data_IF_912626562285
#
_entry.id   IF_912626562285
#
_cell.length_a   1.000
_cell.length_b   1.000
_cell.length_c   1.000
_cell.angle_alpha   90.00
_cell.angle_beta   90.00
_cell.angle_gamma   90.00
#
_symmetry.space_group_name_H-M   'P 1'
#
loop_
_entity.id
_entity.type
_entity.pdbx_description
1 polymer ?
#
# COMPACT_ATOMS: atom_id res chain seq x y z
N UNK A 1 13.33 5.70 9.46
CA UNK A 1 12.10 5.14 10.35
C UNK A 1 11.07 4.77 8.77
N UNK A 2 10.64 3.79 8.37
CA UNK A 2 10.22 4.27 7.06
C UNK A 2 8.62 4.56 7.16
N UNK A 3 8.41 5.51 5.83
CA UNK A 3 7.22 6.41 5.97
C UNK A 3 5.97 6.25 5.95
N UNK A 4 6.38 4.89 5.50
CA UNK A 4 4.69 3.81 5.94
C UNK A 4 4.18 3.72 7.24
N UNK A 5 4.77 3.74 7.96
CA UNK A 5 4.53 3.19 9.60
C UNK A 5 3.35 3.53 10.22
N UNK A 6 3.00 4.60 9.43
CA UNK A 6 1.53 5.50 9.85
C UNK A 6 0.78 5.47 8.67
N UNK A 7 -0.21 4.95 8.42
CA UNK A 7 -1.36 5.09 7.16
C UNK A 7 -1.58 6.51 6.87
N UNK A 8 -1.99 7.03 5.74
CA UNK A 8 -2.22 7.93 5.74
C UNK A 8 -3.85 8.35 5.70
N UNK A 9 -4.23 9.76 5.72
CA UNK A 9 -5.90 10.04 5.60
C UNK A 9 -6.43 8.63 4.50
N UNK A 10 -6.27 8.71 2.87
CA UNK A 10 -6.80 7.90 2.30
C UNK A 10 -6.77 6.83 2.19
N UNK A 11 -5.31 5.96 2.82
CA UNK A 11 -5.04 4.50 2.85
C UNK A 11 -6.19 4.22 4.16
N UNK A 12 -6.38 5.38 5.49
CA UNK A 12 -7.66 4.69 6.13
C UNK A 12 -9.10 4.80 5.48
N UNK A 13 -9.23 5.74 3.98
CA UNK A 13 -10.25 6.00 3.65
C UNK A 13 -10.73 4.94 2.75
N UNK A 14 -9.50 4.67 2.17
CA UNK A 14 -9.85 3.08 1.16
C UNK A 14 -9.62 1.88 1.58
N UNK A 15 -9.39 1.80 2.97
CA UNK A 15 -9.65 0.45 3.96
C UNK A 15 -11.12 0.44 4.18
N UNK A 16 -11.85 1.58 4.90
CA UNK A 16 -12.67 1.30 5.38
C UNK A 16 -13.77 1.08 3.80
N UNK A 17 -13.54 1.35 2.39
CA UNK A 17 -14.20 0.10 1.46
C UNK A 17 -13.93 -0.89 1.03
N UNK A 18 -12.79 -1.13 1.54
CA UNK A 18 -12.40 -2.55 1.14
C UNK A 18 -11.97 -3.76 2.67
N UNK A 19 -12.78 -3.93 3.87
CA UNK A 19 -12.87 -4.88 4.96
C UNK A 19 -12.41 -6.13 5.03
N UNK A 20 -11.10 -6.93 5.09
CA UNK A 20 -10.72 -7.88 5.14
C UNK A 20 -10.06 -8.14 3.86
N UNK A 21 -9.71 -6.67 3.03
CA UNK A 21 -8.49 -6.63 2.60
C UNK A 21 -7.27 -6.06 2.63
N UNK A 22 -6.61 -5.08 1.24
CA UNK A 22 -5.40 -5.00 1.62
C UNK A 22 -5.52 -3.37 0.98
N UNK A 23 -5.01 -2.35 1.40
CA UNK A 23 -4.31 -1.15 0.96
C UNK A 23 -2.95 -1.67 0.20
N UNK A 24 -2.73 -1.35 -1.08
CA UNK A 24 -1.70 -1.34 -1.19
C UNK A 24 -0.88 0.14 -1.29
N UNK A 25 0.16 0.12 -1.39
CA UNK A 25 1.26 1.23 -1.57
C UNK A 25 1.91 1.25 -3.05
N UNK A 26 1.46 1.94 -4.07
CA UNK A 26 2.24 1.81 -5.48
C UNK A 26 3.35 3.38 -5.35
N UNK A 27 4.56 3.26 -6.15
CA UNK A 27 5.19 3.61 -5.99
C UNK A 27 4.82 5.01 -7.21
N UNK A 28 4.71 6.65 -6.95
CA UNK A 28 4.28 7.76 -7.78
C UNK A 28 4.84 7.41 -8.79
N UNK A 29 5.99 7.30 -9.00
CA UNK A 29 6.44 7.10 -10.95
C UNK A 29 6.07 6.22 -11.82
N UNK A 30 4.47 5.53 -11.10
CA UNK A 30 3.94 4.53 -11.90
C UNK A 30 2.33 4.55 -11.57
N UNK A 31 1.88 5.75 -10.95
CA UNK A 31 0.53 5.94 -10.65
C UNK A 31 -0.49 5.97 -12.26
N UNK A 32 0.31 6.27 -13.00
CA UNK A 32 -0.47 6.52 -14.57
C UNK A 32 -0.41 5.22 -15.32
N UNK A 33 -0.86 4.18 -14.96
CA UNK A 33 -0.87 2.50 -15.44
C UNK A 33 -2.26 2.45 -14.80
N UNK A 34 -2.80 1.59 -16.20
CA UNK A 34 -3.96 0.99 -15.30
C UNK A 34 -3.73 -0.42 -15.03
N UNK A 35 -2.64 -1.18 -15.86
CA UNK A 35 -2.52 -2.39 -14.96
C UNK A 35 -0.24 -2.17 -14.05
N UNK A 36 -0.35 -1.92 -12.45
CA UNK A 36 1.08 -1.91 -12.34
C UNK A 36 1.26 -3.27 -11.76
N UNK A 37 2.39 -3.32 -12.37
CA UNK A 37 3.31 -4.80 -12.26
C UNK A 37 3.33 -4.59 -11.10
N UNK A 38 3.85 -6.26 -10.22
CA UNK A 38 4.04 -6.36 -8.93
C UNK A 38 5.56 -5.18 -8.49
N UNK A 39 5.89 -5.59 -9.22
CA UNK A 39 7.80 -4.76 -9.27
C UNK A 39 7.52 -2.92 -8.64
N UNK A 40 6.69 -2.37 -8.83
CA UNK A 40 5.85 -1.20 -8.30
C UNK A 40 5.09 -0.96 -7.74
N UNK A 41 4.75 -2.09 -6.82
CA UNK A 41 4.22 -2.35 -5.41
C UNK A 41 4.85 -1.91 -4.52
N UNK A 42 4.99 -0.80 -3.65
CA UNK A 42 6.19 -0.55 -2.64
C UNK A 42 5.36 -1.46 -1.66
N UNK A 43 4.26 -1.62 -1.40
CA UNK A 43 3.78 -2.50 0.05
C UNK A 43 2.34 -2.74 0.27
N UNK A 44 2.04 -3.08 1.38
CA UNK A 44 0.95 -2.84 1.75
C UNK A 44 0.21 -2.85 3.35
N UNK A 45 -0.48 -2.51 3.44
CA UNK A 45 -1.64 -2.54 5.03
C UNK A 45 -2.38 -3.98 4.64
N UNK A 46 -2.55 -4.93 5.67
CA UNK A 46 -3.87 -5.34 5.92
C UNK A 46 -4.96 -4.81 6.94
N UNK A 47 -6.12 -4.67 6.27
CA UNK A 47 -7.45 -4.23 6.61
C UNK A 47 -8.04 -5.31 7.47
N UNK A 48 -8.56 -5.08 8.61
CA UNK A 48 -9.34 -5.65 9.30
C UNK A 48 -11.11 -5.89 8.43
N UNK A 49 -11.77 -6.46 9.52
CA UNK A 49 -13.30 -6.48 9.25
C UNK A 49 -13.83 -5.57 9.47
N UNK A 50 -13.17 -4.25 10.10
CA UNK A 50 -14.10 -3.35 10.43
C UNK A 50 -13.81 -1.93 9.32
N UNK A 51 -12.49 -2.69 8.45
CA UNK A 51 -12.11 -1.55 7.23
C UNK A 51 -11.14 -0.86 8.16
N UNK A 52 -10.57 -1.23 9.00
CA UNK A 52 -9.31 -0.25 9.93
C UNK A 52 -7.88 -0.89 9.42
N UNK A 53 -6.79 -0.43 8.94
CA UNK A 53 -5.43 -0.92 9.19
C UNK A 53 -5.22 -1.21 10.52
N UNK A 54 -5.29 -2.82 10.37
CA UNK A 54 -4.47 -3.09 12.20
C UNK A 54 -3.38 -3.79 11.85
N UNK A 55 -2.12 -3.55 11.13
CA UNK A 55 -0.95 -4.08 10.93
C UNK A 55 -0.07 -3.36 10.64
N UNK A 56 1.29 -3.50 10.91
CA UNK A 56 2.59 -2.68 10.56
C UNK A 56 2.50 -2.84 8.89
N UNK A 57 3.00 -1.69 8.42
CA UNK A 57 3.08 -1.74 6.97
C UNK A 57 4.02 -2.90 6.51
N UNK A 58 3.44 -3.89 5.59
CA UNK A 58 4.53 -5.18 4.96
C UNK A 58 5.03 -4.69 3.84
N UNK A 59 6.39 -4.12 3.58
CA UNK A 59 6.76 -3.93 2.76
C UNK A 59 6.74 -5.20 1.18
N UNK A 60 6.90 -5.18 0.15
CA UNK A 60 7.02 -5.91 -0.75
C UNK A 60 8.70 -5.76 -1.38
N UNK A 61 8.91 -7.15 -0.78
CA UNK A 61 10.22 -8.07 -1.06
C UNK A 61 10.71 -7.66 -2.58
N UNK A 62 9.95 -7.75 -3.74
CA UNK A 62 9.92 -7.54 -4.79
C UNK A 62 9.94 -5.90 -5.47
N UNK A 63 9.93 -5.27 -4.58
CA UNK A 63 10.02 -3.97 -5.15
C UNK A 63 11.24 -3.38 -5.31
N UNK A 64 11.69 -3.17 -6.41
CA UNK A 64 12.70 -2.52 -6.79
C UNK A 64 12.62 -0.96 -6.91
N UNK A 65 13.10 -0.04 -6.11
CA UNK A 65 13.31 1.37 -6.33
C UNK A 65 14.47 1.61 -7.91
N UNK A 66 14.00 1.62 -8.75
CA UNK A 66 14.88 2.24 -9.71
C UNK A 66 15.41 3.19 -9.77
N UNK A 67 16.38 3.91 -8.88
CA UNK A 67 16.96 5.39 -8.86
C UNK A 67 17.47 5.11 -10.50
N UNK A 68 16.58 6.30 -11.18
CA UNK A 68 17.37 6.72 -11.99
C UNK A 68 17.83 7.70 -12.24
#
# INVERSE_FOLDING_TARGET
MSQYKTPTKEAQEEAIKYPNGYVYVIDEAYTDKEEVPPEYIVGCWKVDSQGVIAEPFIPNPNYHIKLS
#
